data_IF_657453138733
#
_entry.id   IF_657453138733
#
_cell.length_a   1.000
_cell.length_b   1.000
_cell.length_c   1.000
_cell.angle_alpha   90.00
_cell.angle_beta   90.00
_cell.angle_gamma   90.00
#
_symmetry.space_group_name_H-M   'P 1'
#
loop_
_entity.id
_entity.type
_entity.pdbx_description
1 polymer ?
#
# COMPACT_ATOMS: atom_id res chain seq x y z
N UNK A 1 68.62 9.06 5.87
CA UNK A 1 68.17 10.52 5.41
C UNK A 1 67.79 10.75 4.14
N UNK A 2 66.97 10.98 3.65
CA UNK A 2 66.00 12.04 3.63
C UNK A 2 64.36 11.48 3.29
N UNK A 3 63.81 11.61 3.98
CA UNK A 3 61.98 11.26 3.38
C UNK A 3 60.97 11.60 2.52
N UNK A 4 60.41 10.98 2.22
CA UNK A 4 59.65 11.81 0.91
C UNK A 4 58.44 11.63 1.66
N UNK A 5 58.05 12.69 1.98
CA UNK A 5 57.11 13.63 2.06
C UNK A 5 55.83 14.38 1.01
N UNK A 6 54.31 14.11 0.23
CA UNK A 6 53.58 14.64 -0.40
C UNK A 6 52.76 15.39 0.90
N UNK A 7 52.96 16.80 0.03
CA UNK A 7 51.97 17.50 1.48
C UNK A 7 50.69 17.18 -0.04
N UNK A 8 49.80 16.97 1.31
CA UNK A 8 47.51 17.17 0.65
C UNK A 8 47.22 18.56 0.93
N UNK A 9 46.65 18.91 -0.02
CA UNK A 9 46.15 19.89 -0.12
C UNK A 9 44.75 19.92 0.27
N UNK A 10 43.96 20.01 0.99
CA UNK A 10 42.37 20.23 1.35
C UNK A 10 41.85 21.88 1.39
N UNK A 11 40.66 21.43 1.10
CA UNK A 11 39.65 22.50 1.35
C UNK A 11 39.33 23.01 -0.54
N UNK A 12 38.86 22.52 -0.80
CA UNK A 12 37.66 22.67 -2.03
C UNK A 12 36.23 23.47 -1.54
N UNK A 13 36.16 24.53 -1.10
CA UNK A 13 35.07 25.12 -0.63
C UNK A 13 33.93 25.24 -1.55
N UNK A 14 32.95 24.16 -1.53
CA UNK A 14 32.15 23.87 -1.94
C UNK A 14 30.75 25.10 -1.53
N UNK A 15 31.16 26.66 -2.25
CA UNK A 15 30.13 27.37 -2.57
C UNK A 15 28.66 26.87 -3.06
N UNK A 16 27.41 26.15 -2.34
CA UNK A 16 26.03 25.32 -2.57
C UNK A 16 24.93 26.75 -3.32
N UNK A 17 25.38 27.13 -4.57
CA UNK A 17 24.73 27.95 -5.36
C UNK A 17 23.35 27.81 -5.46
N UNK A 18 22.50 28.35 -4.33
CA UNK A 18 20.69 28.32 -4.49
C UNK A 18 20.76 28.47 -6.11
N UNK A 19 20.47 28.01 -6.64
CA UNK A 19 19.83 28.22 -7.76
C UNK A 19 17.92 28.44 -7.18
N UNK A 20 18.10 29.74 -7.69
CA UNK A 20 16.76 30.37 -7.90
C UNK A 20 16.07 29.64 -8.96
N UNK A 21 15.01 28.89 -8.71
CA UNK A 21 14.26 28.53 -9.71
C UNK A 21 13.39 29.30 -10.58
N UNK A 22 13.12 29.19 -11.63
CA UNK A 22 13.14 30.37 -12.28
C UNK A 22 11.15 30.20 -12.37
N UNK A 23 10.55 30.69 -11.75
CA UNK A 23 8.61 31.00 -11.87
C UNK A 23 8.15 31.26 -13.07
N UNK A 24 8.20 30.43 -14.36
CA UNK A 24 7.49 30.00 -15.20
C UNK A 24 6.97 29.14 -15.85
N UNK A 25 6.03 28.73 -14.68
CA UNK A 25 4.79 28.32 -15.21
C UNK A 25 3.68 29.38 -15.15
N UNK A 26 2.89 29.03 -16.85
CA UNK A 26 2.79 29.84 -17.71
C UNK A 26 0.90 29.96 -17.60
N UNK A 27 1.09 28.47 -16.97
CA UNK A 27 -0.34 28.37 -16.59
C UNK A 27 -1.15 29.72 -14.90
N UNK A 28 -2.39 29.80 -14.83
CA UNK A 28 -2.44 30.41 -14.05
C UNK A 28 -2.75 29.45 -12.81
N UNK A 29 -3.32 29.82 -11.16
CA UNK A 29 -2.97 28.59 -10.45
C UNK A 29 -4.28 27.48 -10.10
N UNK A 30 -5.48 28.19 -10.92
CA UNK A 30 -6.42 27.51 -11.24
C UNK A 30 -6.38 26.28 -12.32
N UNK A 31 -5.95 26.87 -13.32
CA UNK A 31 -5.95 26.26 -14.65
C UNK A 31 -4.92 25.09 -14.42
N UNK A 32 -3.64 25.36 -13.56
CA UNK A 32 -2.30 24.36 -12.64
C UNK A 32 -3.10 23.30 -12.00
N UNK A 33 -3.94 23.85 -11.64
CA UNK A 33 -5.11 22.67 -10.32
C UNK A 33 -6.01 22.24 -11.19
N UNK A 34 -6.37 22.60 -12.44
CA UNK A 34 -7.00 21.35 -13.22
C UNK A 34 -6.34 20.54 -14.32
N UNK A 35 -5.65 20.97 -14.72
CA UNK A 35 -4.40 20.50 -15.29
C UNK A 35 -4.12 19.18 -13.86
N UNK A 36 -3.55 19.13 -12.81
CA UNK A 36 -3.22 17.96 -11.76
C UNK A 36 -4.18 17.61 -11.61
N UNK A 37 -5.63 17.72 -11.52
CA UNK A 37 -6.64 16.81 -11.42
C UNK A 37 -6.90 15.84 -12.46
N UNK A 38 -6.48 16.51 -13.90
CA UNK A 38 -6.81 15.41 -15.10
C UNK A 38 -5.40 14.50 -15.15
N UNK A 39 -4.58 14.93 -14.54
CA UNK A 39 -3.16 14.08 -14.76
C UNK A 39 -3.50 13.21 -13.66
N UNK A 40 -3.84 13.18 -12.66
CA UNK A 40 -4.32 12.79 -11.09
C UNK A 40 -5.72 11.67 -11.65
N UNK A 41 -6.50 11.76 -12.35
CA UNK A 41 -7.63 11.10 -12.65
C UNK A 41 -6.67 10.49 -13.69
N UNK A 42 -6.57 10.58 -14.75
CA UNK A 42 -5.39 9.26 -15.51
C UNK A 42 -4.74 8.49 -14.77
N UNK A 43 -3.60 8.89 -13.48
CA UNK A 43 -2.77 8.33 -13.46
C UNK A 43 -3.39 6.64 -12.13
N UNK A 44 -4.59 7.18 -11.76
CA UNK A 44 -5.08 6.36 -11.02
C UNK A 44 -5.97 5.54 -11.51
N UNK A 45 -6.89 5.42 -13.31
CA UNK A 45 -7.11 4.79 -14.13
C UNK A 45 -5.98 3.75 -14.58
N UNK A 46 -4.78 4.75 -14.67
CA UNK A 46 -3.79 3.35 -15.15
C UNK A 46 -3.57 2.54 -14.29
N UNK A 47 -3.38 2.89 -13.13
CA UNK A 47 -2.97 2.19 -12.00
C UNK A 47 -4.12 1.24 -11.42
N UNK A 48 -5.22 1.66 -11.29
CA UNK A 48 -6.45 0.52 -11.48
C UNK A 48 -6.31 -0.50 -12.47
N UNK A 49 -5.97 -0.49 -14.09
CA UNK A 49 -5.71 -1.34 -14.69
C UNK A 49 -4.81 -2.08 -14.58
N UNK A 50 -3.59 -1.84 -14.22
CA UNK A 50 -2.43 -2.76 -13.81
C UNK A 50 -2.81 -3.64 -12.75
N UNK A 51 -3.24 -2.72 -11.45
CA UNK A 51 -3.43 -3.99 -10.09
C UNK A 51 -4.50 -4.50 -10.50
N UNK A 52 -5.60 -4.67 -11.50
CA UNK A 52 -6.71 -5.60 -12.09
C UNK A 52 -5.86 -6.65 -13.07
N UNK A 53 -4.68 -6.15 -13.92
CA UNK A 53 -4.26 -7.22 -14.38
C UNK A 53 -3.22 -8.10 -13.12
N UNK A 54 -2.54 -7.56 -12.51
CA UNK A 54 -1.60 -8.27 -11.57
C UNK A 54 -2.88 -9.16 -10.68
N UNK A 55 -3.72 -8.44 -10.47
CA UNK A 55 -4.91 -9.58 -9.46
C UNK A 55 -5.42 -10.90 -10.29
N UNK A 56 -5.60 -11.01 -11.21
CA UNK A 56 -6.17 -11.69 -12.64
C UNK A 56 -4.77 -12.71 -12.69
N UNK A 57 -3.41 -11.90 -13.04
CA UNK A 57 -2.68 -12.81 -12.80
C UNK A 57 -2.09 -13.91 -11.36
N UNK A 58 -1.65 -13.29 -10.16
CA UNK A 58 -1.86 -13.82 -8.55
C UNK A 58 -2.89 -14.87 -9.29
N UNK A 59 -3.95 -15.12 -9.33
CA UNK A 59 -5.19 -15.68 -9.35
C UNK A 59 -4.77 -16.72 -10.01
N UNK A 60 -4.77 -16.67 -11.11
CA UNK A 60 -4.43 -17.93 -12.23
C UNK A 60 -2.98 -18.81 -11.52
N UNK A 61 -1.81 -17.58 -11.19
CA UNK A 61 -0.88 -18.91 -10.20
C UNK A 61 -1.72 -19.19 -8.97
N UNK A 62 -2.39 -19.19 -8.34
CA UNK A 62 -2.76 -19.56 -7.08
C UNK A 62 -3.67 -20.99 -7.94
N UNK A 63 -4.10 -21.18 -8.89
CA UNK A 63 -5.10 -21.78 -9.52
C UNK A 63 -3.59 -23.69 -10.44
N UNK A 64 -2.96 -22.71 -10.47
CA UNK A 64 -1.78 -23.44 -11.26
C UNK A 64 -0.80 -24.01 -9.61
N UNK A 65 -0.83 -24.07 -8.57
CA UNK A 65 -0.25 -24.72 -7.61
C UNK A 65 -1.48 -25.31 -6.87
N UNK A 66 -2.53 -24.81 -7.07
CA UNK A 66 -3.58 -25.54 -6.27
C UNK A 66 -3.87 -26.61 -7.10
N UNK A 67 -4.00 -26.96 -8.22
CA UNK A 67 -4.28 -27.82 -9.42
C UNK A 67 -3.52 -29.06 -9.42
N UNK A 68 -1.84 -28.69 -9.13
CA UNK A 68 -0.40 -29.58 -8.73
C UNK A 68 -0.47 -30.24 -7.32
N UNK A 69 -1.21 -29.13 -5.89
CA UNK A 69 -0.95 -29.77 -5.11
C UNK A 69 -2.03 -31.39 -5.49
N UNK A 70 -3.79 -30.89 -5.43
CA UNK A 70 -4.18 -32.06 -5.91
C UNK A 70 -3.64 -33.27 -6.42
N UNK A 71 -2.91 -33.37 -7.35
CA UNK A 71 -1.88 -34.12 -8.02
C UNK A 71 -1.39 -35.02 -7.62
N UNK A 72 -0.25 -34.18 -6.20
CA UNK A 72 0.55 -34.54 -5.91
C UNK A 72 -0.37 -35.46 -4.67
N UNK A 73 -1.36 -35.05 -4.05
CA UNK A 73 -1.93 -35.79 -3.50
C UNK A 73 -2.42 -37.33 -3.57
N UNK A 74 -2.40 -37.08 -5.07
CA UNK A 74 -3.63 -38.38 -5.73
C UNK A 74 -2.19 -39.66 -5.93
N UNK A 75 -1.14 -39.12 -6.37
CA UNK A 75 0.47 -39.65 -6.74
C UNK A 75 0.68 -40.18 -5.28
N UNK A 76 0.32 -39.24 -4.02
CA UNK A 76 0.95 -40.25 -3.01
C UNK A 76 0.09 -41.52 -2.57
N UNK A 77 -1.23 -40.95 -3.06
CA UNK A 77 -2.40 -42.37 -2.60
C UNK A 77 -2.09 -43.60 -3.70
N UNK A 78 -1.48 -43.05 -5.01
CA UNK A 78 -1.20 -44.35 -5.99
C UNK A 78 0.07 -44.54 -5.53
N UNK A 79 1.15 -44.35 -5.21
CA UNK A 79 2.57 -44.70 -4.59
C UNK A 79 2.19 -45.96 -3.07
N UNK A 80 1.36 -45.57 -2.01
CA UNK A 80 0.65 -45.98 -1.44
C UNK A 80 -0.08 -47.30 -1.66
N UNK A 81 -1.20 -47.56 -2.50
CA UNK A 81 -1.56 -48.60 -3.31
C UNK A 81 -0.61 -49.28 -3.71
N UNK A 82 0.54 -48.75 -4.97
CA UNK A 82 1.34 -50.05 -5.32
C UNK A 82 2.60 -50.49 -4.42
N UNK A 83 3.23 -49.54 -3.27
CA UNK A 83 3.92 -50.48 -2.03
C UNK A 83 2.72 -51.72 -1.05
N UNK A 84 1.44 -51.29 -1.23
CA UNK A 84 0.50 -52.37 -0.95
C UNK A 84 0.45 -54.11 -1.45
N UNK A 85 0.26 -53.81 -2.98
CA UNK A 85 0.89 -54.23 -3.70
C UNK A 85 2.37 -55.08 -3.84
N UNK A 86 2.89 -53.77 -3.58
CA UNK A 86 4.51 -54.76 -3.48
C UNK A 86 4.71 -55.81 -2.29
N UNK A 87 4.31 -55.36 -1.53
CA UNK A 87 4.19 -55.91 -0.20
C UNK A 87 3.64 -57.18 -0.39
N UNK A 88 2.58 -57.41 -0.87
CA UNK A 88 1.89 -59.08 -1.29
C UNK A 88 3.10 -59.58 -2.17
N UNK A 89 2.84 -58.81 -3.49
CA UNK A 89 4.04 -60.00 -4.34
C UNK A 89 5.65 -59.99 -3.71
N UNK A 90 5.58 -59.78 -3.00
CA UNK A 90 7.08 -60.20 -2.37
C UNK A 90 6.55 -61.16 -1.35
N UNK A 91 5.62 -61.10 -0.48
CA UNK A 91 4.70 -62.40 0.17
C UNK A 91 4.37 -63.52 -0.70
N UNK A 92 4.04 -63.61 -1.67
CA UNK A 92 3.61 -64.49 -2.91
C UNK A 92 5.27 -65.10 -3.19
N UNK A 93 5.96 -64.23 -3.79
CA UNK A 93 7.32 -64.76 -4.07
C UNK A 93 8.37 -65.47 -3.05
N UNK A 94 7.94 -65.09 -1.96
CA UNK A 94 8.64 -65.83 -0.62
C UNK A 94 8.10 -67.21 -0.72
N UNK A 95 6.76 -67.23 -0.45
CA UNK A 95 6.25 -68.13 -0.30
C UNK A 95 6.71 -69.50 -1.17
N UNK A 96 6.34 -68.91 -2.79
CA UNK A 96 6.54 -69.69 -3.95
C UNK A 96 8.07 -70.03 -4.04
N UNK A 97 9.01 -69.41 -3.71
CA UNK A 97 10.28 -70.02 -3.44
C UNK A 97 10.57 -71.08 -2.30
N UNK A 98 9.77 -70.69 -1.14
CA UNK A 98 9.80 -72.23 -0.19
C UNK A 98 9.18 -73.16 -0.34
N UNK A 99 8.01 -73.33 -1.42
CA UNK A 99 7.23 -74.20 -2.02
C UNK A 99 8.08 -75.23 -3.12
N UNK A 100 8.72 -73.96 -4.45
CA UNK A 100 9.74 -74.75 -5.22
C UNK A 100 10.87 -75.80 -4.82
N UNK A 101 11.27 -75.11 -3.79
CA UNK A 101 12.12 -76.05 -2.93
C UNK A 101 12.02 -77.17 -2.48
N UNK A 102 10.86 -76.91 -1.66
CA UNK A 102 10.47 -78.10 -0.71
C UNK A 102 9.76 -79.26 -1.52
N UNK A 103 9.56 -79.06 -2.86
CA UNK A 103 8.85 -79.93 -4.13
C UNK A 103 10.39 -79.87 -5.29
N UNK A 104 11.38 -79.46 -5.29
CA UNK A 104 12.14 -80.17 -6.01
C UNK A 104 13.12 -81.11 -4.68
N UNK A 105 13.10 -80.66 -3.71
CA UNK A 105 13.69 -81.81 -3.21
C UNK A 105 12.76 -83.10 -2.55
N UNK A 106 11.71 -83.06 -2.78
CA UNK A 106 10.49 -84.40 -2.56
C UNK A 106 10.92 -84.81 -4.17
N UNK A 107 10.88 -84.40 -5.65
CA UNK A 107 11.10 -84.58 -6.38
C UNK A 107 12.84 -85.34 -6.73
N UNK A 108 13.42 -85.11 -6.67
CA UNK A 108 15.10 -85.58 -6.45
C UNK A 108 14.91 -86.73 -5.32
N UNK A 109 14.04 -86.55 -4.12
CA UNK A 109 14.71 -87.91 -3.44
C UNK A 109 13.52 -89.25 -3.99
N UNK A 110 12.24 -89.00 -4.64
CA UNK A 110 12.13 -89.58 -5.13
C UNK A 110 12.28 -90.31 -6.62
N UNK A 111 13.16 -89.80 -7.21
CA UNK A 111 13.85 -90.89 -8.55
C UNK A 111 14.55 -91.13 -7.75
N UNK A 112 16.13 -90.36 -6.79
CA UNK A 112 17.08 -91.11 -6.11
C UNK A 112 16.30 -92.64 -5.59
N UNK A 113 15.36 -92.76 -4.93
CA UNK A 113 14.54 -94.06 -3.88
C UNK A 113 14.43 -95.06 -5.11
N UNK A 114 13.99 -94.67 -6.28
CA UNK A 114 12.72 -95.60 -7.46
C UNK A 114 14.71 -95.98 -7.80
N UNK A 115 15.74 -95.10 -8.38
CA UNK A 115 16.75 -95.58 -9.00
C UNK A 115 17.41 -96.50 -8.54
N UNK A 116 17.94 -96.64 -6.80
CA UNK A 116 18.54 -97.00 -5.99
C UNK A 116 17.67 -98.35 -5.49
N UNK A 117 16.58 -98.92 -6.02
CA UNK A 117 15.94 -99.93 -5.58
C UNK A 117 15.09 -99.50 -4.11
N UNK A 118 15.79 -98.79 -3.64
CA UNK A 118 14.99 -99.05 -1.71
C UNK A 118 13.92 -99.37 -1.55
N UNK A 119 13.36 -100.24 -0.63
CA UNK A 119 12.33 -100.80 -0.04
C UNK A 119 11.55 -99.58 0.26
N UNK A 120 10.45 -99.52 -0.21
CA UNK A 120 9.25 -98.91 -0.51
C UNK A 120 9.05 -97.68 -1.15
N UNK A 121 10.37 -97.92 -2.12
CA UNK A 121 10.06 -97.02 -3.49
C UNK A 121 8.54 -96.66 -4.07
N UNK A 122 8.05 -95.52 -4.75
CA UNK A 122 6.88 -94.82 -4.92
C UNK A 122 6.85 -95.75 -6.78
N UNK A 123 5.42 -96.18 -7.18
CA UNK A 123 5.21 -96.46 -8.48
C UNK A 123 5.84 -95.12 -9.60
N UNK A 124 6.27 -95.82 -10.81
CA UNK A 124 6.44 -94.52 -11.51
C UNK A 124 5.65 -93.28 -11.95
N UNK A 125 4.47 -94.11 -12.09
CA UNK A 125 3.38 -93.05 -12.18
C UNK A 125 2.80 -91.96 -11.05
N UNK A 126 3.80 -92.48 -10.40
CA UNK A 126 3.23 -91.51 -8.83
C UNK A 126 4.74 -90.16 -8.76
N UNK A 127 5.78 -90.98 -9.39
CA UNK A 127 6.93 -90.22 -9.27
C UNK A 127 6.71 -89.13 -10.41
N UNK A 128 6.01 -89.16 -11.72
CA UNK A 128 6.14 -88.32 -12.15
C UNK A 128 4.67 -87.34 -12.23
N UNK A 129 3.65 -87.53 -10.96
CA UNK A 129 3.19 -86.36 -10.77
C UNK A 129 3.87 -85.92 -9.87
N UNK A 130 4.68 -86.29 -9.03
CA UNK A 130 5.57 -85.52 -7.88
C UNK A 130 6.91 -84.29 -8.71
N UNK A 131 7.34 -84.64 -10.04
CA UNK A 131 8.06 -84.21 -10.91
C UNK A 131 7.06 -82.90 -11.63
N UNK A 132 6.01 -83.27 -11.93
CA UNK A 132 5.17 -82.72 -12.63
C UNK A 132 4.39 -81.46 -11.74
N UNK A 133 4.60 -81.71 -10.28
CA UNK A 133 4.12 -80.88 -9.21
C UNK A 133 5.65 -79.79 -9.14
N UNK A 134 6.49 -80.69 -9.38
CA UNK A 134 7.93 -79.65 -8.84
C UNK A 134 8.05 -78.55 -10.02
N UNK A 135 8.08 -79.09 -11.11
CA UNK A 135 7.75 -78.14 -12.24
C UNK A 135 6.86 -76.96 -12.43
N UNK A 136 5.29 -77.30 -11.66
CA UNK A 136 4.26 -76.24 -11.80
C UNK A 136 4.82 -75.53 -10.71
N UNK A 137 5.19 -75.77 -9.12
CA UNK A 137 6.15 -74.98 -8.49
C UNK A 137 7.06 -73.96 -8.97
N UNK A 138 8.27 -74.83 -9.95
CA UNK A 138 9.38 -73.66 -10.19
C UNK A 138 8.33 -72.55 -11.40
N UNK A 139 7.58 -72.91 -12.02
CA UNK A 139 6.49 -71.66 -13.18
C UNK A 139 5.92 -70.87 -12.09
N UNK A 140 5.59 -71.09 -10.93
CA UNK A 140 5.05 -70.45 -10.14
C UNK A 140 5.08 -69.13 -9.49
N UNK A 141 6.86 -69.64 -8.86
CA UNK A 141 7.98 -68.67 -8.55
C UNK A 141 8.68 -68.12 -9.54
N UNK A 142 8.63 -68.17 -10.87
CA UNK A 142 9.26 -67.66 -11.92
C UNK A 142 8.02 -66.68 -12.12
N UNK A 143 6.87 -66.54 -12.22
CA UNK A 143 5.55 -65.95 -12.12
C UNK A 143 5.68 -64.78 -10.85
N UNK A 144 5.69 -64.95 -9.49
CA UNK A 144 5.92 -64.85 -8.65
C UNK A 144 7.00 -63.62 -8.76
N UNK A 145 8.01 -63.65 -9.40
CA UNK A 145 9.07 -63.03 -9.43
C UNK A 145 9.06 -61.61 -10.48
N UNK A 146 8.43 -62.25 -11.66
CA UNK A 146 8.26 -61.05 -12.65
C UNK A 146 6.91 -60.30 -12.19
N UNK A 147 5.62 -60.86 -11.10
CA UNK A 147 4.92 -60.09 -10.83
C UNK A 147 5.59 -58.99 -9.53
N UNK A 148 6.60 -59.49 -8.50
CA UNK A 148 7.26 -58.60 -7.64
C UNK A 148 8.57 -57.41 -8.24
N UNK A 149 9.23 -58.39 -9.51
CA UNK A 149 9.74 -56.98 -10.43
C UNK A 149 8.92 -55.86 -10.88
N UNK A 150 7.92 -56.54 -11.49
CA UNK A 150 6.65 -55.24 -12.15
C UNK A 150 6.17 -54.37 -10.70
N UNK A 151 6.08 -55.10 -9.99
CA UNK A 151 5.38 -53.67 -8.86
C UNK A 151 6.55 -52.80 -8.09
N UNK A 152 8.08 -53.34 -8.09
CA UNK A 152 9.45 -52.71 -7.92
C UNK A 152 9.55 -51.83 -8.93
N UNK A 153 9.54 -52.09 -9.94
CA UNK A 153 9.65 -50.93 -10.84
C UNK A 153 8.65 -50.28 -11.36
N UNK A 154 7.02 -50.09 -10.98
CA UNK A 154 5.72 -49.36 -11.13
C UNK A 154 6.31 -48.66 -10.09
N UNK A 155 6.83 -48.85 -8.80
CA UNK A 155 6.99 -48.42 -7.28
C UNK A 155 8.51 -47.28 -7.60
N UNK A 156 9.44 -47.40 -7.94
CA UNK A 156 10.20 -46.89 -8.70
C UNK A 156 9.69 -45.63 -9.63
N UNK A 157 9.04 -45.90 -10.89
CA UNK A 157 8.74 -45.25 -11.88
C UNK A 157 7.60 -43.98 -11.08
N UNK A 158 6.66 -44.04 -10.46
CA UNK A 158 5.76 -43.70 -9.04
C UNK A 158 6.44 -42.63 -8.52
N UNK A 159 7.66 -43.25 -7.87
CA UNK A 159 8.10 -41.96 -7.28
C UNK A 159 9.31 -41.28 -7.95
N UNK A 160 9.65 -41.50 -9.45
CA UNK A 160 9.98 -40.33 -10.39
C UNK A 160 8.91 -39.37 -10.41
N UNK A 161 8.18 -39.78 -10.66
CA UNK A 161 6.50 -39.06 -10.70
C UNK A 161 6.55 -38.04 -9.71
N UNK A 162 6.66 -38.29 -8.45
CA UNK A 162 5.85 -37.53 -7.47
C UNK A 162 7.35 -36.49 -7.33
N UNK A 163 8.48 -36.88 -7.51
CA UNK A 163 9.97 -36.38 -7.25
C UNK A 163 9.90 -35.14 -8.66
N UNK A 164 9.52 -35.34 -9.76
CA UNK A 164 9.02 -34.48 -10.72
C UNK A 164 8.01 -33.62 -10.14
N UNK A 165 7.09 -34.03 -9.88
CA UNK A 165 5.94 -32.95 -9.62
C UNK A 165 6.04 -32.11 -8.47
N UNK A 166 6.89 -32.20 -7.37
CA UNK A 166 7.29 -31.80 -6.11
C UNK A 166 8.22 -30.58 -6.71
N UNK A 167 9.37 -31.00 -7.95
CA UNK A 167 10.30 -29.57 -8.29
C UNK A 167 9.28 -28.87 -8.66
N UNK A 168 8.14 -29.17 -9.38
CA UNK A 168 7.48 -28.42 -10.64
C UNK A 168 6.20 -27.51 -9.58
N UNK A 169 5.94 -28.52 -8.32
CA UNK A 169 5.35 -27.62 -7.61
C UNK A 169 6.36 -25.88 -7.19
N UNK A 170 7.02 -26.42 -6.44
CA UNK A 170 8.40 -25.51 -6.01
C UNK A 170 8.79 -24.63 -6.83
N UNK A 171 8.47 -24.98 -8.25
CA UNK A 171 8.75 -24.09 -9.39
C UNK A 171 7.85 -22.86 -9.36
N UNK A 172 6.43 -23.37 -9.21
CA UNK A 172 5.21 -22.62 -9.29
C UNK A 172 5.11 -21.82 -8.48
N UNK A 173 5.02 -22.33 -7.01
CA UNK A 173 5.34 -21.34 -5.67
C UNK A 173 6.26 -20.21 -5.98
N UNK A 174 7.27 -20.01 -6.17
CA UNK A 174 8.16 -18.82 -6.40
C UNK A 174 6.86 -18.19 -7.45
N UNK A 175 6.98 -18.90 -8.71
CA UNK A 175 5.90 -18.02 -9.42
C UNK A 175 4.62 -16.79 -8.65
N UNK A 176 4.33 -18.20 -8.11
CA UNK A 176 3.07 -17.54 -6.99
C UNK A 176 3.82 -16.36 -6.85
N UNK A 177 4.79 -16.39 -5.44
CA UNK A 177 5.32 -15.46 -4.48
C UNK A 177 6.00 -14.13 -5.41
N UNK A 178 6.10 -14.00 -6.50
CA UNK A 178 6.70 -12.68 -7.50
C UNK A 178 5.48 -12.29 -7.92
N UNK A 179 4.22 -13.15 -7.87
CA UNK A 179 3.13 -12.29 -8.50
C UNK A 179 2.30 -11.62 -7.07
N UNK A 180 2.33 -12.71 -5.91
CA UNK A 180 1.91 -11.19 -4.79
C UNK A 180 2.59 -10.53 -4.47
N UNK A 181 3.93 -10.57 -4.65
CA UNK A 181 4.83 -9.12 -4.87
C UNK A 181 4.36 -8.19 -5.85
N UNK A 182 3.77 -8.43 -6.64
CA UNK A 182 3.50 -7.41 -7.97
C UNK A 182 2.32 -7.06 -7.53
N UNK A 183 1.38 -8.07 -7.16
CA UNK A 183 -0.13 -7.39 -6.19
C UNK A 183 0.01 -6.68 -5.59
N UNK A 184 1.01 -6.80 -4.71
CA UNK A 184 0.99 -5.64 -3.39
C UNK A 184 1.55 -4.42 -3.90
N UNK A 185 2.77 -4.41 -4.65
CA UNK A 185 3.59 -3.16 -5.41
C UNK A 185 2.09 -1.87 -5.52
N UNK A 186 1.51 -2.66 -7.07
CA UNK A 186 0.37 -2.27 -7.95
C UNK A 186 -0.75 -2.29 -6.62
N UNK A 187 -0.97 -2.43 -5.68
CA UNK A 187 -2.07 -2.13 -4.61
C UNK A 187 -1.54 -1.14 -4.13
N UNK A 188 -0.26 -0.47 -3.91
CA UNK A 188 0.29 0.18 -2.82
C UNK A 188 0.44 1.72 -4.13
N UNK A 189 0.78 1.24 -5.58
CA UNK A 189 0.89 2.32 -6.04
C UNK A 189 -0.86 2.65 -6.55
N UNK A 190 -1.87 2.34 -6.70
CA UNK A 190 -3.15 2.35 -6.55
C UNK A 190 -3.58 3.44 -5.65
N UNK A 191 -3.22 2.95 -4.16
CA UNK A 191 -3.77 3.56 -3.23
C UNK A 191 -2.70 5.20 -3.57
N UNK A 192 -1.94 4.91 -3.66
CA UNK A 192 -1.18 6.52 -3.93
C UNK A 192 -1.21 7.63 -4.87
N UNK A 193 -1.66 6.56 -5.93
CA UNK A 193 -2.72 7.32 -7.43
C UNK A 193 -3.35 8.04 -6.39
N UNK A 194 -4.68 7.31 -5.58
CA UNK A 194 -5.84 7.75 -5.45
C UNK A 194 -5.68 8.62 -4.44
N UNK A 195 -4.62 8.66 -3.08
CA UNK A 195 -4.37 9.99 -2.43
C UNK A 195 -4.13 11.20 -3.91
N UNK A 196 -2.99 11.21 -4.07
CA UNK A 196 -2.72 12.20 -5.15
C UNK A 196 -4.12 12.69 -5.77
N UNK A 197 -4.99 12.16 -6.28
CA UNK A 197 -6.08 12.31 -7.07
C UNK A 197 -7.35 13.01 -5.84
N UNK A 198 -7.22 12.49 -4.71
CA UNK A 198 -7.84 13.20 -3.95
C UNK A 198 -7.44 14.79 -3.36
N UNK A 199 -5.76 14.89 -3.29
CA UNK A 199 -5.23 16.20 -3.53
C UNK A 199 -5.48 16.87 -4.41
N UNK A 200 -5.36 16.31 -4.95
CA UNK A 200 -5.31 17.28 -6.64
C UNK A 200 -6.74 17.74 -6.83
N UNK A 201 -7.93 17.05 -6.38
CA UNK A 201 -9.60 17.50 -6.26
C UNK A 201 -9.34 18.84 -5.20
N UNK A 202 -8.96 18.31 -4.28
CA UNK A 202 -8.38 19.30 -3.41
C UNK A 202 -8.21 20.81 -3.13
N UNK A 203 -7.30 20.65 -3.95
CA UNK A 203 -6.43 21.84 -5.00
C UNK A 203 -7.29 22.73 -6.00
N UNK A 204 -8.68 21.68 -6.44
CA UNK A 204 -9.51 22.58 -7.20
C UNK A 204 -10.46 23.80 -6.40
N UNK A 205 -10.58 23.55 -4.79
CA UNK A 205 -11.50 24.53 -3.76
C UNK A 205 -10.45 25.91 -3.68
N UNK A 206 -11.27 27.06 -4.09
CA UNK A 206 -11.07 28.20 -3.32
C UNK A 206 -9.99 28.21 -1.90
N UNK A 207 -9.11 29.16 -1.94
CA UNK A 207 -8.22 29.25 -0.53
C UNK A 207 -8.95 30.08 0.44
N UNK A 208 -9.18 29.64 1.63
CA UNK A 208 -9.72 30.11 2.34
C UNK A 208 -8.53 30.73 3.86
N UNK A 209 -8.64 31.56 4.21
CA UNK A 209 -7.50 32.42 4.82
C UNK A 209 -8.15 33.39 6.15
N UNK A 210 -7.05 33.39 6.72
CA UNK A 210 -7.55 33.87 8.18
C UNK A 210 -5.82 34.60 8.83
N UNK A 211 -6.22 36.22 9.00
CA UNK A 211 -5.35 36.13 9.62
C UNK A 211 -5.96 37.09 10.64
N UNK A 212 -5.20 36.58 12.20
CA UNK A 212 -5.37 36.75 13.55
C UNK A 212 -4.54 37.99 13.98
N UNK A 213 -5.39 38.69 14.55
CA UNK A 213 -4.39 39.56 15.15
C UNK A 213 -3.88 39.45 16.23
N UNK A 214 -5.01 38.66 17.17
CA UNK A 214 -4.95 37.96 18.46
C UNK A 214 -3.22 36.77 18.61
N UNK A 215 -3.58 36.22 17.43
CA UNK A 215 -2.34 34.74 17.09
C UNK A 215 -1.16 35.82 16.20
N UNK A 216 -1.31 37.08 16.01
CA UNK A 216 -0.01 37.99 14.93
C UNK A 216 0.48 36.51 13.55
N UNK A 217 -0.90 35.76 13.27
CA UNK A 217 -0.42 34.58 12.16
C UNK A 217 -1.60 34.81 11.61
N UNK A 218 -1.68 34.41 10.07
CA UNK A 218 -2.29 34.05 8.69
C UNK A 218 -2.49 32.33 9.15
N UNK A 219 -3.57 31.93 9.03
CA UNK A 219 -4.00 30.85 8.85
C UNK A 219 -4.53 30.14 7.37
N UNK A 220 -3.96 28.84 6.33
CA UNK A 220 -4.07 29.29 4.85
C UNK A 220 -4.87 27.82 5.15
N UNK A 221 -6.30 27.86 4.79
CA UNK A 221 -7.23 26.31 4.34
C UNK A 221 -7.33 26.40 2.74
N UNK A 222 -7.75 25.20 2.68
CA UNK A 222 -8.10 25.30 1.09
C UNK A 222 -9.07 23.70 1.35
N UNK A 223 -10.73 23.42 1.24
CA UNK A 223 -10.95 22.71 1.17
C UNK A 223 -11.45 21.80 2.69
N UNK A 224 -11.39 22.76 3.23
CA UNK A 224 -11.33 22.21 4.70
C UNK A 224 -10.24 21.48 5.37
N UNK A 225 -8.81 21.60 4.71
CA UNK A 225 -7.52 21.50 4.78
C UNK A 225 -6.60 21.82 4.86
N UNK A 226 -5.96 22.73 6.34
CA UNK A 226 -4.94 22.83 6.75
C UNK A 226 -3.35 23.01 5.34
N UNK A 227 -3.75 23.69 4.81
CA UNK A 227 -2.66 24.17 3.23
C UNK A 227 -0.90 24.44 4.30
N UNK A 228 -1.14 25.40 5.02
CA UNK A 228 -0.15 26.18 5.79
C UNK A 228 -0.40 27.32 7.35
N UNK A 229 0.48 27.92 8.05
CA UNK A 229 0.27 28.67 8.62
C UNK A 229 1.30 29.43 8.40
N UNK A 230 1.69 30.74 8.90
CA UNK A 230 2.38 31.88 9.08
C UNK A 230 2.26 32.77 9.85
N UNK A 231 3.42 33.20 10.34
CA UNK A 231 3.53 35.31 11.09
C UNK A 231 3.53 35.62 10.24
N UNK A 232 2.42 37.12 10.58
CA UNK A 232 2.13 38.15 10.27
C UNK A 232 2.50 39.05 11.12
N UNK A 233 2.76 40.36 10.47
CA UNK A 233 3.67 41.59 10.91
C UNK A 233 2.43 42.47 11.05
N UNK A 234 1.75 43.27 12.08
CA UNK A 234 0.94 44.41 12.49
C UNK A 234 1.00 45.43 12.94
N UNK A 235 0.97 46.05 12.09
CA UNK A 235 1.47 48.16 13.00
C UNK A 235 0.31 48.14 13.64
N UNK A 236 0.79 48.99 14.76
CA UNK A 236 -0.06 49.97 15.79
C UNK A 236 -0.72 48.49 16.12
N UNK A 237 -0.59 47.13 16.72
CA UNK A 237 -1.46 46.27 17.35
C UNK A 237 -2.08 46.42 18.69
N UNK A 238 -2.28 47.66 19.09
CA UNK A 238 -2.96 48.34 20.19
C UNK A 238 -4.15 48.62 19.34
N UNK A 239 -4.47 48.83 18.48
CA UNK A 239 -5.74 49.10 18.07
C UNK A 239 -6.80 47.92 17.56
N UNK A 240 -7.53 47.74 17.55
CA UNK A 240 -8.86 46.56 16.67
C UNK A 240 -8.58 46.76 15.34
N UNK A 241 -8.42 45.91 14.82
CA UNK A 241 -8.24 45.29 13.23
C UNK A 241 -9.58 45.42 12.69
N UNK A 242 -10.39 45.03 13.44
CA UNK A 242 -12.08 44.73 13.47
C UNK A 242 -11.96 43.44 12.98
N UNK A 243 -13.15 43.34 12.31
CA UNK A 243 -13.82 42.04 11.59
C UNK A 243 -14.24 42.36 9.61
N UNK A 244 -13.63 41.89 9.14
CA UNK A 244 -13.51 41.90 7.86
C UNK A 244 -13.48 40.72 6.68
N UNK A 245 -14.29 40.23 5.72
CA UNK A 245 -14.22 39.29 5.25
C UNK A 245 -14.00 40.07 3.60
N UNK A 246 -12.91 39.62 3.01
CA UNK A 246 -12.43 40.16 1.34
C UNK A 246 -12.74 38.47 0.51
N UNK A 247 -13.62 38.73 -0.39
CA UNK A 247 -13.97 37.78 -1.49
C UNK A 247 -12.88 38.22 -2.50
N UNK A 248 -12.12 37.38 -3.63
CA UNK A 248 -11.81 37.84 -4.65
C UNK A 248 -12.65 37.46 -5.54
N UNK A 249 -13.09 38.21 -6.44
CA UNK A 249 -14.07 38.31 -7.04
C UNK A 249 -14.10 38.14 -8.96
N UNK A 250 -12.61 39.13 -9.40
CA UNK A 250 -12.70 38.83 -10.36
C UNK A 250 -11.05 39.13 -10.76
N UNK A 251 -10.62 39.10 -11.76
CA UNK A 251 -8.77 39.28 -12.18
C UNK A 251 -9.11 40.42 -12.88
N UNK A 252 -7.72 41.15 -12.99
CA UNK A 252 -7.81 42.60 -13.41
C UNK A 252 -7.34 42.69 -14.83
N UNK A 253 -7.30 43.41 -15.81
CA UNK A 253 -7.71 43.43 -17.05
C UNK A 253 -6.36 42.71 -17.63
N UNK A 254 -5.53 43.09 -16.65
CA UNK A 254 -4.14 42.24 -16.86
C UNK A 254 -3.80 40.79 -16.53
N UNK A 255 -4.75 40.62 -16.23
CA UNK A 255 -4.85 38.99 -16.01
C UNK A 255 -4.30 38.57 -14.60
N UNK A 256 -3.28 39.68 -14.09
CA UNK A 256 -2.02 39.36 -12.86
C UNK A 256 -2.81 39.61 -11.40
N UNK A 257 -3.85 40.32 -11.42
CA UNK A 257 -4.21 40.62 -10.32
C UNK A 257 -5.67 40.34 -9.66
N UNK A 258 -6.21 40.31 -8.66
CA UNK A 258 -7.04 40.03 -8.19
C UNK A 258 -8.08 41.26 -7.89
N UNK A 259 -9.24 41.30 -8.27
CA UNK A 259 -10.36 41.79 -7.22
C UNK A 259 -11.09 41.82 -6.35
N UNK A 260 -11.14 42.36 -5.28
CA UNK A 260 -11.64 42.11 -3.78
C UNK A 260 -12.87 42.63 -3.61
N UNK A 261 -13.62 41.62 -3.06
CA UNK A 261 -14.77 42.51 -2.33
C UNK A 261 -14.74 42.54 -0.97
N UNK A 262 -15.31 43.28 -0.17
CA UNK A 262 -14.61 43.47 1.32
C UNK A 262 -15.68 43.60 1.90
N UNK A 263 -16.37 43.17 2.92
CA UNK A 263 -17.60 43.02 3.73
C UNK A 263 -16.56 43.32 5.16
N UNK A 264 -17.46 44.44 5.68
CA UNK A 264 -16.94 45.14 7.26
C UNK A 264 -17.92 44.45 8.20
N UNK A 265 -18.33 43.71 9.12
CA UNK A 265 -18.81 44.18 10.43
C UNK A 265 -18.93 45.18 11.15
N UNK A 266 -19.99 45.91 11.92
CA UNK A 266 -19.84 47.14 12.60
C UNK A 266 -19.68 46.43 14.09
N UNK A 267 -18.55 47.04 14.84
CA UNK A 267 -18.09 46.50 15.99
C UNK A 267 -19.36 47.00 16.89
N UNK A 268 -19.84 46.25 17.51
CA UNK A 268 -20.59 46.62 18.63
C UNK A 268 -20.00 47.17 19.95
N UNK A 269 -19.66 48.61 20.06
CA UNK A 269 -19.42 49.22 21.11
C UNK A 269 -20.62 48.35 22.33
N UNK A 270 -20.34 47.91 23.14
CA UNK A 270 -20.17 47.85 24.61
C UNK A 270 -20.36 49.07 25.39
N UNK A 271 -19.04 49.73 24.84
CA UNK A 271 -19.09 51.03 25.83
C UNK A 271 -20.42 52.20 25.81
N UNK A 272 -21.14 51.96 24.76
CA UNK A 272 -22.23 52.80 24.57
C UNK A 272 -23.03 53.02 25.70
N UNK A 273 -23.53 51.56 26.01
CA UNK A 273 -24.47 51.50 27.41
C UNK A 273 -23.99 51.65 28.49
N UNK A 274 -22.72 51.74 28.53
CA UNK A 274 -22.02 51.61 29.97
C UNK A 274 -21.27 53.43 29.94
N UNK A 275 -20.94 53.80 29.61
CA UNK A 275 -20.89 55.38 29.04
C UNK A 275 -22.62 56.02 29.38
N UNK A 276 -23.62 55.72 28.70
CA UNK A 276 -24.69 56.40 28.76
C UNK A 276 -25.10 56.35 30.46
N UNK A 277 -25.22 55.26 31.16
CA UNK A 277 -25.40 55.20 32.60
C UNK A 277 -24.08 55.70 33.72
N UNK A 278 -22.73 55.72 33.10
CA UNK A 278 -21.92 56.31 33.81
C UNK A 278 -22.30 58.17 34.09
N UNK A 279 -22.76 58.66 32.57
CA UNK A 279 -22.60 60.11 32.78
C UNK A 279 -24.37 60.50 32.86
N UNK A 280 -24.92 59.74 33.44
CA UNK A 280 -26.40 59.89 34.23
C UNK A 280 -25.61 59.92 35.60
N UNK A 281 -25.27 59.30 36.49
CA UNK A 281 -25.18 59.33 37.50
C UNK A 281 -23.57 60.10 37.97
N UNK A 282 -22.74 60.99 36.88
CA UNK A 282 -21.53 61.75 37.14
C UNK A 282 -21.83 63.51 36.54
N UNK A 283 -22.86 63.26 36.86
CA UNK A 283 -23.61 64.92 36.57
C UNK A 283 -23.33 65.64 37.75
N UNK A 284 -22.82 65.59 38.80
CA UNK A 284 -22.45 66.63 39.69
C UNK A 284 -21.01 66.95 40.45
N UNK A 285 -19.57 66.77 39.29
CA UNK A 285 -18.80 67.73 39.58
C UNK A 285 -17.78 67.83 38.33
N UNK A 286 -17.50 68.91 38.06
CA UNK A 286 -16.70 69.51 36.66
C UNK A 286 -15.36 68.53 36.63
N UNK A 287 -14.90 68.53 35.79
CA UNK A 287 -13.79 68.78 35.00
C UNK A 287 -13.38 67.88 33.64
N UNK A 288 -13.12 69.13 32.73
CA UNK A 288 -12.23 68.63 31.29
C UNK A 288 -12.06 67.15 30.93
N UNK A 289 -12.33 66.69 30.57
CA UNK A 289 -11.24 65.64 29.53
C UNK A 289 -11.67 66.08 28.17
N UNK A 290 -10.47 66.06 27.54
CA UNK A 290 -10.48 65.97 25.79
C UNK A 290 -11.16 64.50 25.28
N UNK A 291 -12.39 64.39 24.70
CA UNK A 291 -12.38 63.69 23.67
C UNK A 291 -11.29 63.45 23.03
N UNK A 292 -10.93 62.37 23.81
CA UNK A 292 -9.64 61.80 22.35
C UNK A 292 -10.82 60.61 21.42
N UNK A 293 -11.20 61.64 20.80
CA UNK A 293 -11.92 60.81 19.19
C UNK A 293 -10.99 60.00 18.67
N UNK A 294 -10.80 58.42 19.17
CA UNK A 294 -9.40 57.47 18.03
C UNK A 294 -10.40 56.39 18.55
N UNK A 295 -11.82 56.46 18.19
CA UNK A 295 -12.15 54.87 17.60
C UNK A 295 -13.12 54.84 16.79
N UNK A 296 -12.71 55.08 15.56
CA UNK A 296 -13.37 55.12 14.52
C UNK A 296 -12.91 53.24 14.09
N UNK A 297 -13.96 52.45 14.05
CA UNK A 297 -13.76 50.76 13.75
C UNK A 297 -13.13 51.29 12.09
N UNK A 298 -11.72 50.26 12.41
CA UNK A 298 -10.62 50.39 10.70
C UNK A 298 -11.26 49.74 10.50
N UNK A 299 -11.92 50.77 8.53
CA UNK A 299 -12.62 50.17 7.23
C UNK A 299 -11.29 49.35 6.81
N UNK A 300 -12.14 48.60 6.09
CA UNK A 300 -11.69 46.86 6.19
C UNK A 300 -10.08 47.65 5.13
N UNK A 301 -10.11 48.74 3.94
CA UNK A 301 -8.65 49.00 3.61
C UNK A 301 -7.84 49.43 4.82
N UNK A 302 -7.97 50.00 5.35
CA UNK A 302 -7.33 50.73 6.68
C UNK A 302 -6.45 48.98 7.69
N UNK A 303 -7.40 48.47 8.11
CA UNK A 303 -6.97 46.72 8.49
C UNK A 303 -5.85 45.95 7.54
N UNK A 304 -6.33 46.19 5.98
CA UNK A 304 -5.18 45.55 5.62
C UNK A 304 -4.05 46.39 5.36
N UNK A 305 -4.13 47.39 5.37
CA UNK A 305 -3.02 48.15 5.17
C UNK A 305 -2.06 48.14 6.29
N UNK A 306 -2.10 47.87 7.46
CA UNK A 306 -2.15 47.62 8.95
C UNK A 306 -1.27 45.88 8.84
N UNK A 307 -1.27 45.43 8.04
CA UNK A 307 -1.14 44.03 7.96
C UNK A 307 -0.03 43.75 6.51
N UNK A 308 1.38 43.27 6.96
CA UNK A 308 2.53 43.39 6.63
C UNK A 308 3.05 42.00 6.89
N UNK A 309 2.38 40.68 5.49
CA UNK A 309 2.56 39.46 4.83
C UNK A 309 4.43 39.19 4.77
N UNK A 310 5.27 38.17 4.92
CA UNK A 310 6.31 38.10 4.34
C UNK A 310 6.24 37.79 2.56
N UNK A 311 7.63 37.89 2.27
CA UNK A 311 7.68 37.39 0.93
C UNK A 311 7.15 35.65 0.82
N UNK A 312 7.83 34.95 1.31
CA UNK A 312 7.59 33.52 1.20
C UNK A 312 6.53 33.18 1.43
N UNK A 313 5.72 33.82 2.67
CA UNK A 313 3.78 33.35 2.17
C UNK A 313 3.55 34.31 1.32
N UNK A 314 3.79 35.50 0.49
CA UNK A 314 3.03 35.73 -0.33
C UNK A 314 3.61 35.05 -1.69
N UNK A 315 4.20 34.79 -1.78
CA UNK A 315 4.85 33.33 -2.93
C UNK A 315 4.04 32.57 -2.85
N UNK A 316 4.03 31.20 -1.45
CA UNK A 316 2.89 30.64 -1.16
C UNK A 316 1.62 30.39 -1.58
N UNK A 317 1.12 31.51 -1.30
CA UNK A 317 -0.25 32.01 -1.63
C UNK A 317 -0.84 32.38 -2.76
N UNK A 318 0.33 32.54 -3.60
CA UNK A 318 0.05 33.01 -5.13
C UNK A 318 0.24 31.76 -5.86
N UNK A 319 0.83 30.70 -5.82
CA UNK A 319 0.64 29.00 -5.86
C UNK A 319 -0.41 28.78 -6.82
N UNK A 320 -1.77 29.23 -5.43
CA UNK A 320 -2.72 28.58 -5.17
C UNK A 320 -4.46 29.85 -5.74
N UNK A 321 -3.86 31.22 -4.77
CA UNK A 321 -4.87 31.95 -4.90
C UNK A 321 -5.48 32.45 -6.43
N UNK A 322 -7.04 32.41 -6.48
CA UNK A 322 -7.64 32.64 -7.45
C UNK A 322 -9.13 32.89 -7.35
N UNK A 323 -9.86 33.19 -8.10
CA UNK A 323 -11.06 33.77 -7.98
C UNK A 323 -11.98 33.20 -7.15
N UNK A 324 -13.01 33.56 -6.20
CA UNK A 324 -13.74 32.56 -5.21
C UNK A 324 -12.73 32.40 -3.61
N UNK A 325 -11.56 32.44 -3.32
CA UNK A 325 -10.52 32.73 -2.55
C UNK A 325 -10.97 33.80 -1.38
N UNK A 326 -11.03 33.78 -0.33
CA UNK A 326 -11.55 33.93 0.98
C UNK A 326 -10.55 34.41 1.60
N UNK A 327 -10.64 35.73 2.62
CA UNK A 327 -10.13 35.71 3.43
C UNK A 327 -10.34 36.86 4.79
N UNK A 328 -10.29 36.26 6.01
CA UNK A 328 -10.78 37.06 7.29
C UNK A 328 -9.24 37.41 7.50
N UNK A 329 -10.29 39.06 7.93
CA UNK A 329 -8.73 39.61 9.27
C UNK A 329 -9.67 40.01 10.09
N UNK A 330 -9.16 39.40 11.37
CA UNK A 330 -9.94 38.92 12.85
C UNK A 330 -9.00 39.70 14.20
N UNK A 331 -9.68 40.70 14.77
CA UNK A 331 -9.16 40.60 16.00
C UNK A 331 -9.31 39.47 17.13
N UNK A 332 -9.59 38.05 16.41
CA UNK A 332 -9.84 36.68 17.51
C UNK A 332 -9.05 36.04 16.49
N UNK A 333 -8.63 34.63 17.52
CA UNK A 333 -8.24 33.45 17.27
C UNK A 333 -9.15 33.18 16.09
N UNK A 334 -8.69 31.53 15.25
CA UNK A 334 -9.82 30.51 15.09
C UNK A 334 -10.61 30.40 16.09
N UNK A 335 -11.98 29.72 15.42
CA UNK A 335 -12.80 29.38 16.48
C UNK A 335 -12.53 27.71 16.58
N UNK A 336 -12.91 27.00 17.70
CA UNK A 336 -12.56 25.53 18.11
C UNK A 336 -13.72 24.91 16.17
N UNK A 337 -14.62 25.59 15.42
CA UNK A 337 -15.45 25.04 14.96
C UNK A 337 -14.67 24.94 13.37
N UNK A 338 -13.37 25.83 13.10
CA UNK A 338 -12.63 25.96 12.08
C UNK A 338 -11.85 24.25 12.17
N UNK A 339 -12.17 23.22 10.89
CA UNK A 339 -11.77 22.02 11.32
C UNK A 339 -11.86 20.82 10.22
N UNK A 340 -11.34 19.79 9.88
CA UNK A 340 -11.24 19.17 9.03
C UNK A 340 -12.73 18.61 8.01
N UNK A 341 -13.72 18.92 9.08
CA UNK A 341 -15.17 18.15 8.66
C UNK A 341 -15.83 19.73 9.46
N UNK A 342 -16.71 20.16 8.58
CA UNK A 342 -17.92 21.19 8.39
C UNK A 342 -16.94 22.40 7.89
N UNK A 343 -16.78 23.64 8.79
CA UNK A 343 -16.34 25.46 7.90
C UNK A 343 -14.84 24.69 7.52
N UNK A 344 -14.55 25.51 6.53
CA UNK A 344 -12.61 25.75 6.31
C UNK A 344 -12.30 26.84 7.48
N UNK A 345 -13.11 27.71 7.94
CA UNK A 345 -12.65 28.95 8.42
C UNK A 345 -13.65 29.48 9.35
N UNK A 346 -13.91 29.47 10.70
CA UNK A 346 -15.02 30.32 11.63
C UNK A 346 -14.18 31.47 12.54
N UNK A 347 -14.85 32.21 12.35
CA UNK A 347 -14.44 32.95 13.69
C UNK A 347 -15.59 33.44 14.59
N UNK A 348 -15.41 33.27 16.11
CA UNK A 348 -16.64 33.62 17.09
C UNK A 348 -16.34 35.19 16.93
N UNK A 349 -17.20 35.71 17.42
CA UNK A 349 -17.93 37.33 17.35
C UNK A 349 -18.57 37.81 18.58
N UNK A 350 -17.70 38.32 19.68
CA UNK A 350 -18.39 38.45 21.09
C UNK A 350 -18.79 39.62 21.08
#
# INVERSE_FOLDING_TARGET
MQSITEPVKSDASNSVNSEKIPHENTLNPYQYAEQMKVKAVNEVLAANKELKDAVVQQHLKVEDVTSLAADLKKSQTEIAAIQSKLSMSIKIYDEAVDRAKIRSQESEQAQIDLKEQRTGALPQKKIDLIVKASEKALAFKEAALTDKKMNEAALAAAKTKLDNLTKLISAKSLDLSEADRRMTEMTNIANAAKEREKLARQRMAPLSMMISRKDQKIYVRQGLIPVFDGPVTIRDIGSPLGEHLYIATTTTEDGKSLKWSALSLPQSDKNEVDEIIRVKLESRSQINHQLSDNSFPSNASEALERIEISQDVRDRLAERLWVGSSMIISDQSPSSETGNDGTDLTVKIH
#
